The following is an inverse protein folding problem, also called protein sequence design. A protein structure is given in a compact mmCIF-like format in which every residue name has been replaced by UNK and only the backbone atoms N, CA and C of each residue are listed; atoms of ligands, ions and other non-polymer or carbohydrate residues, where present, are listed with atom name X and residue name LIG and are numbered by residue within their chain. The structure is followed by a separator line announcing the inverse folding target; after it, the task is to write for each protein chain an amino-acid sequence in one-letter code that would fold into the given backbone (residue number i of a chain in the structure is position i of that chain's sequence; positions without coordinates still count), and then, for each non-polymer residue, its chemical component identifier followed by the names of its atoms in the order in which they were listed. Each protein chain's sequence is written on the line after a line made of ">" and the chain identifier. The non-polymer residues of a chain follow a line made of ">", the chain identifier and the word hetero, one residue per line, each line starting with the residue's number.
data_IF_069432211924
#
_entry.id   IF_069432211924
#
_cell.length_a   1.000
_cell.length_b   1.000
_cell.length_c   1.000
_cell.angle_alpha   90.00
_cell.angle_beta   90.00
_cell.angle_gamma   90.00
#
_symmetry.space_group_name_H-M   'P 1'
#
loop_
_entity.id
_entity.type
_entity.pdbx_description
1 polymer ?
#
# COMPACT_ATOMS: atom_id res chain seq x y z
N UNK A 1 -16.19 53.12 30.08
CA UNK A 1 -16.25 52.13 31.22
C UNK A 1 -15.83 50.88 31.02
N UNK A 2 -15.22 49.92 31.68
CA UNK A 2 -14.73 48.16 31.40
C UNK A 2 -16.13 47.36 32.20
N UNK A 3 -16.48 46.75 30.79
CA UNK A 3 -16.77 45.97 31.25
C UNK A 3 -16.64 44.21 31.27
N UNK A 4 -16.13 43.30 31.38
CA UNK A 4 -15.70 41.84 31.58
C UNK A 4 -16.70 40.67 31.13
N UNK A 5 -16.37 39.92 30.18
CA UNK A 5 -16.85 38.70 30.75
C UNK A 5 -16.12 37.48 29.58
N UNK A 6 -15.17 36.85 30.36
CA UNK A 6 -13.97 35.68 29.01
C UNK A 6 -15.03 34.27 29.61
N UNK A 7 -15.07 33.78 28.18
CA UNK A 7 -15.30 32.46 28.13
C UNK A 7 -14.31 32.06 26.80
N UNK A 8 -14.07 31.21 28.03
CA UNK A 8 -12.00 30.32 27.86
C UNK A 8 -11.99 29.66 26.23
N UNK A 9 -10.71 29.99 25.38
CA UNK A 9 -10.59 28.68 24.54
C UNK A 9 -11.23 27.27 25.04
N UNK A 10 -11.59 26.90 24.20
CA UNK A 10 -12.02 25.40 24.37
C UNK A 10 -10.64 24.49 24.35
N UNK A 11 -10.18 24.85 25.09
CA UNK A 11 -9.21 23.62 25.77
C UNK A 11 -9.51 22.16 25.34
N UNK A 12 -8.83 21.41 24.35
CA UNK A 12 -9.00 20.10 24.01
C UNK A 12 -7.89 19.65 23.19
N UNK A 13 -6.39 19.47 23.47
CA UNK A 13 -5.50 18.66 23.74
C UNK A 13 -5.69 18.48 25.10
N UNK A 14 -5.12 16.98 25.18
CA UNK A 14 -4.52 15.68 24.48
C UNK A 14 -5.19 14.65 24.98
N UNK A 15 -5.31 13.71 23.43
CA UNK A 15 -6.01 12.34 23.85
C UNK A 15 -4.91 11.30 22.80
N UNK A 16 -4.21 11.10 22.93
CA UNK A 16 -3.78 10.05 21.75
C UNK A 16 -3.01 10.21 20.49
N UNK A 17 -2.82 11.64 20.27
CA UNK A 17 -2.47 11.57 18.56
C UNK A 17 -0.96 11.31 18.31
N UNK A 18 0.08 10.61 19.25
CA UNK A 18 1.24 9.68 19.78
C UNK A 18 1.15 8.31 20.00
N UNK A 19 -0.21 7.68 20.19
CA UNK A 19 -0.28 6.23 21.06
C UNK A 19 -0.56 5.62 19.68
N UNK A 20 -1.25 6.11 18.86
CA UNK A 20 -1.29 5.49 17.43
C UNK A 20 -0.46 5.96 16.07
N UNK A 21 0.26 6.47 17.09
CA UNK A 21 1.14 7.02 15.74
C UNK A 21 2.03 6.17 15.49
N UNK A 22 3.09 5.48 16.04
CA UNK A 22 3.93 4.03 16.16
C UNK A 22 3.30 3.25 15.15
N UNK A 23 1.29 2.72 15.46
CA UNK A 23 0.88 2.40 14.80
C UNK A 23 0.37 2.38 13.07
N UNK A 24 -0.20 4.03 12.90
CA UNK A 24 0.18 4.98 11.65
C UNK A 24 1.22 4.08 10.88
N UNK A 25 2.83 4.77 11.64
CA UNK A 25 3.85 4.20 11.00
C UNK A 25 4.14 2.92 10.28
N UNK A 26 3.87 1.68 11.51
CA UNK A 26 3.66 0.32 11.51
C UNK A 26 2.63 0.08 10.25
N UNK A 27 1.68 0.42 9.46
CA UNK A 27 0.69 0.58 8.54
C UNK A 27 1.46 0.72 7.33
N UNK A 28 2.08 1.93 7.45
CA UNK A 28 2.31 2.73 6.36
C UNK A 28 3.79 2.23 6.09
N UNK A 29 4.59 1.81 6.64
CA UNK A 29 6.00 1.00 6.32
C UNK A 29 5.30 -0.56 5.66
N UNK A 30 4.02 -1.28 6.21
CA UNK A 30 3.53 -2.69 6.18
C UNK A 30 3.11 -1.99 4.44
N UNK A 31 1.89 -1.30 4.28
CA UNK A 31 1.44 -1.49 2.95
C UNK A 31 2.25 -0.31 1.95
N UNK A 32 3.27 0.24 2.20
CA UNK A 32 4.03 1.24 1.63
C UNK A 32 3.06 2.26 0.85
N UNK A 33 1.94 2.60 1.46
CA UNK A 33 1.19 3.80 1.29
C UNK A 33 0.68 4.80 2.12
N UNK A 34 1.36 6.13 1.82
CA UNK A 34 1.22 7.28 2.75
C UNK A 34 0.53 8.46 2.01
N UNK A 35 -0.76 7.77 2.25
CA UNK A 35 -2.41 8.61 2.01
C UNK A 35 -2.70 9.03 2.95
N UNK A 36 -3.26 10.27 3.44
CA UNK A 36 -4.21 10.56 4.02
C UNK A 36 -5.84 10.02 4.76
N UNK A 37 -6.13 10.04 3.17
CA UNK A 37 -7.50 9.39 2.68
C UNK A 37 -7.21 7.81 3.42
N UNK A 38 -6.13 6.76 3.00
CA UNK A 38 -6.42 5.12 3.60
C UNK A 38 -5.74 5.17 4.61
N UNK A 39 -4.93 6.58 5.30
CA UNK A 39 -4.74 6.02 6.72
C UNK A 39 -5.77 6.26 7.44
N UNK A 40 -6.95 7.55 7.19
CA UNK A 40 -8.02 7.71 8.05
C UNK A 40 -8.90 6.11 7.97
N UNK A 41 -9.29 5.44 6.63
CA UNK A 41 -9.96 3.95 6.62
C UNK A 41 -9.39 3.30 7.81
N UNK A 42 -8.03 2.94 7.53
CA UNK A 42 -7.16 2.19 8.26
C UNK A 42 -7.23 2.00 9.53
N UNK A 43 -6.96 3.45 10.27
CA UNK A 43 -7.41 3.38 11.74
C UNK A 43 -8.67 3.82 12.48
N UNK A 44 -9.77 4.30 11.29
CA UNK A 44 -10.68 4.47 11.81
C UNK A 44 -10.48 6.01 11.96
N UNK A 45 -9.50 7.19 12.13
CA UNK A 45 -9.48 8.59 12.14
C UNK A 45 -9.84 9.28 11.27
N UNK A 46 -10.12 10.28 12.54
CA UNK A 46 -10.46 11.82 11.60
C UNK A 46 -9.43 12.29 10.98
N UNK A 47 -9.70 13.27 9.78
CA UNK A 47 -8.92 13.76 8.90
C UNK A 47 -7.57 14.63 9.70
N UNK A 48 -7.90 15.25 10.20
CA UNK A 48 -6.92 16.49 10.96
C UNK A 48 -5.65 15.60 11.65
N UNK A 49 -6.73 14.42 11.90
CA UNK A 49 -5.18 12.99 12.96
C UNK A 49 -4.44 12.64 12.15
N UNK A 50 -5.20 12.03 10.72
CA UNK A 50 -4.44 11.48 10.00
C UNK A 50 -3.26 11.96 8.99
N UNK A 51 -3.68 13.73 9.05
CA UNK A 51 -2.99 14.23 8.33
C UNK A 51 -1.53 15.28 9.25
N UNK A 52 -2.01 15.20 10.38
CA UNK A 52 -0.49 15.22 11.78
C UNK A 52 0.20 14.02 11.47
N UNK A 53 -0.40 12.66 11.04
CA UNK A 53 0.12 11.62 11.48
C UNK A 53 1.65 11.76 10.31
N UNK A 54 0.57 11.95 9.23
CA UNK A 54 1.23 12.01 7.88
C UNK A 54 2.52 13.17 7.62
N UNK A 55 2.12 14.30 8.17
CA UNK A 55 3.50 15.46 8.31
C UNK A 55 4.48 15.00 9.01
N UNK A 56 4.36 14.30 10.54
CA UNK A 56 5.06 13.58 11.06
C UNK A 56 5.67 12.67 10.63
N UNK A 57 5.33 11.59 10.20
CA UNK A 57 6.11 11.03 8.85
C UNK A 57 6.83 11.87 7.61
N UNK A 58 6.78 12.60 7.43
CA UNK A 58 7.50 13.58 6.89
C UNK A 58 8.72 14.18 7.18
N UNK A 59 8.43 14.71 8.46
CA UNK A 59 8.92 15.79 9.42
C UNK A 59 10.28 14.67 9.56
N UNK A 60 10.04 13.55 10.44
CA UNK A 60 10.80 12.38 10.73
C UNK A 60 11.67 11.74 9.55
N UNK A 61 10.85 11.89 7.85
CA UNK A 61 11.83 11.04 7.01
C UNK A 61 11.46 10.01 6.38
N UNK A 62 10.34 9.11 7.33
CA UNK A 62 9.56 7.77 6.65
C UNK A 62 9.13 8.45 5.16
N UNK A 63 8.18 9.55 5.21
CA UNK A 63 7.60 9.21 3.80
C UNK A 63 8.11 10.92 3.13
N UNK A 64 8.09 10.82 2.04
CA UNK A 64 8.23 11.74 1.18
C UNK A 64 7.48 13.16 0.81
N UNK A 65 8.14 14.49 0.59
CA UNK A 65 7.19 15.34 -0.09
C UNK A 65 6.08 14.70 -0.65
N UNK A 66 5.03 15.51 -0.65
CA UNK A 66 4.06 15.02 -1.91
C UNK A 66 3.99 15.48 -3.34
N UNK A 67 4.06 14.65 -4.18
CA UNK A 67 3.89 14.93 -5.14
C UNK A 67 2.43 16.04 -5.85
N UNK A 68 2.64 16.40 -7.24
CA UNK A 68 1.55 17.07 -7.75
C UNK A 68 0.39 16.60 -7.96
N UNK A 69 0.36 14.81 -7.78
CA UNK A 69 -1.18 14.39 -7.34
C UNK A 69 -1.79 14.19 -5.71
N UNK A 70 -1.14 14.79 -5.03
CA UNK A 70 -0.63 14.03 -3.41
C UNK A 70 -0.48 12.60 -3.38
N UNK A 71 0.59 11.64 -4.06
CA UNK A 71 0.97 11.09 -3.45
C UNK A 71 2.38 11.01 -2.77
N UNK A 72 2.67 10.13 -1.91
CA UNK A 72 4.03 10.19 -1.27
C UNK A 72 4.39 9.08 -1.02
N UNK A 73 5.80 8.89 -1.00
CA UNK A 73 6.64 7.94 -1.33
C UNK A 73 7.19 7.26 0.36
N UNK A 74 7.38 5.60 0.77
CA UNK A 74 7.91 6.20 1.93
C UNK A 74 9.33 5.88 1.68
N UNK A 75 10.28 6.73 2.56
CA UNK A 75 11.69 6.83 2.01
C UNK A 75 12.62 5.95 2.99
N UNK A 76 12.07 5.48 4.60
CA UNK A 76 12.96 4.91 4.98
C UNK A 76 12.68 3.20 5.02
N UNK A 77 13.42 2.60 4.12
CA UNK A 77 13.55 1.72 3.97
C UNK A 77 15.86 1.39 3.86
N UNK A 78 15.91 2.64 3.96
CA UNK A 78 17.55 3.06 3.50
C UNK A 78 18.52 2.63 4.94
N UNK A 79 17.92 3.29 6.28
CA UNK A 79 18.27 3.72 7.36
C UNK A 79 18.74 2.09 8.25
N UNK A 80 17.70 1.90 8.00
CA UNK A 80 17.28 0.40 8.89
C UNK A 80 18.24 -0.97 8.46
N UNK A 81 18.23 -0.78 6.71
CA UNK A 81 19.54 -1.50 6.08
C UNK A 81 20.98 -0.67 6.34
N UNK A 82 21.16 0.35 6.78
CA UNK A 82 22.71 0.36 7.34
C UNK A 82 22.62 0.55 8.91
N UNK A 83 21.84 0.77 9.51
CA UNK A 83 22.00 -0.43 11.34
C UNK A 83 22.18 -1.81 11.27
N UNK A 84 21.64 -2.55 10.20
CA UNK A 84 21.66 -3.59 10.05
C UNK A 84 22.77 -4.07 9.41
N UNK A 85 23.71 -3.54 8.71
CA UNK A 85 24.43 -3.31 7.94
C UNK A 85 26.00 -2.91 8.91
N UNK A 86 25.78 -2.09 9.88
CA UNK A 86 27.06 -1.49 10.82
C UNK A 86 26.83 -2.91 12.23
N UNK A 87 25.56 -3.40 12.50
CA UNK A 87 24.74 -4.61 13.21
C UNK A 87 25.86 -5.97 12.53
N UNK A 88 25.35 -6.21 11.18
CA UNK A 88 26.53 -7.33 10.52
C UNK A 88 27.97 -7.35 10.74
N UNK A 89 28.28 -6.16 10.44
CA UNK A 89 29.95 -5.84 10.66
C UNK A 89 30.07 -5.69 11.70
N UNK A 90 29.44 -5.37 12.92
CA UNK A 90 29.85 -6.22 14.52
C UNK A 90 29.32 -7.07 15.07
N UNK A 91 28.53 -8.03 14.37
CA UNK A 91 28.63 -9.75 14.34
C UNK A 91 29.34 -10.23 13.74
N UNK A 92 30.52 -9.38 12.45
CA UNK A 92 31.21 -10.40 12.27
C UNK A 92 32.73 -10.52 12.94
N UNK A 93 32.56 -9.70 14.14
CA UNK A 93 33.46 -10.92 14.88
C UNK A 93 34.10 -10.09 16.22
N UNK A 94 33.44 -9.94 16.98
CA UNK A 94 34.18 -9.92 18.69
C UNK A 94 33.08 -10.24 20.16
N UNK A 95 33.76 -10.99 20.64
CA UNK A 95 33.65 -11.49 21.94
C UNK A 95 34.14 -12.18 22.21
N UNK A 96 35.27 -11.95 23.54
CA UNK A 96 36.78 -11.78 23.25
C UNK A 96 36.79 -12.64 25.10
N UNK A 97 37.92 -13.84 25.38
CA UNK A 97 37.83 -14.85 26.46
C UNK A 97 39.12 -14.32 27.11
N UNK A 98 39.27 -13.72 27.86
CA UNK A 98 40.58 -13.60 28.67
C UNK A 98 41.73 -14.20 28.76
N UNK A 99 43.00 -14.83 28.59
CA UNK A 99 44.01 -15.14 28.63
C UNK A 99 44.46 -14.34 30.08
N UNK A 100 45.05 -15.44 30.77
CA UNK A 100 45.74 -15.26 31.90
C UNK A 100 46.25 -14.03 32.33
N UNK A 101 47.01 -13.03 30.85
CA UNK A 101 47.71 -12.30 31.01
C UNK A 101 46.97 -10.59 31.26
N UNK A 102 45.68 -10.85 30.89
CA UNK A 102 44.33 -9.85 30.96
C UNK A 102 43.83 -9.53 29.74
N UNK A 103 44.62 -10.13 28.65
CA UNK A 103 43.85 -9.77 27.24
C UNK A 103 43.27 -10.99 27.11
N UNK A 104 42.21 -10.29 25.98
CA UNK A 104 40.51 -12.07 25.76
C UNK A 104 40.90 -11.84 24.27
N UNK A 105 40.18 -13.31 24.10
CA UNK A 105 40.12 -14.05 23.18
C UNK A 105 38.72 -15.04 22.71
N UNK A 106 38.27 -14.27 21.15
CA UNK A 106 36.36 -14.71 21.26
C UNK A 106 35.80 -16.02 20.91
N UNK A 107 34.78 -15.96 21.26
CA UNK A 107 34.07 -17.90 21.04
C UNK A 107 32.70 -17.54 20.71
N UNK A 108 31.57 -17.83 19.69
CA UNK A 108 30.19 -17.86 19.43
C UNK A 108 29.82 -19.23 19.56
N UNK A 109 28.52 -19.41 19.80
CA UNK A 109 27.78 -20.88 19.81
C UNK A 109 27.00 -21.18 18.62
N UNK A 110 27.63 -22.18 18.46
CA UNK A 110 26.45 -23.11 17.15
C UNK A 110 25.20 -23.96 17.55
N UNK A 111 24.02 -22.52 17.83
CA UNK A 111 22.44 -23.14 17.20
C UNK A 111 21.75 -21.70 17.09
N UNK A 112 21.57 -21.82 16.02
CA UNK A 112 20.11 -20.73 15.78
C UNK A 112 19.59 -21.53 14.23
N UNK A 113 18.22 -21.31 14.19
CA UNK A 113 17.57 -22.07 12.83
C UNK A 113 17.69 -21.45 11.93
N UNK A 114 18.27 -21.60 10.67
CA UNK A 114 18.79 -20.88 9.38
C UNK A 114 17.15 -20.83 8.75
N UNK A 115 16.43 -19.25 8.78
CA UNK A 115 15.61 -18.80 7.78
C UNK A 115 16.02 -17.71 7.09
N UNK A 116 16.93 -17.99 6.11
CA UNK A 116 17.61 -17.50 4.78
C UNK A 116 16.55 -17.16 4.01
N UNK A 117 16.09 -15.53 4.42
CA UNK A 117 15.63 -14.84 3.35
C UNK A 117 16.72 -13.21 2.80
N UNK A 118 17.68 -14.09 2.04
CA UNK A 118 17.84 -12.71 1.07
C UNK A 118 16.99 -12.28 0.35
N UNK A 119 16.92 -10.95 0.27
CA UNK A 119 16.14 -10.31 -0.17
C UNK A 119 15.72 -10.85 -2.05
N UNK A 120 16.79 -11.21 -2.42
CA UNK A 120 17.15 -12.13 -3.70
C UNK A 120 15.93 -13.17 -4.08
N UNK A 121 16.15 -14.17 -2.45
CA UNK A 121 14.95 -15.44 -2.36
C UNK A 121 14.23 -14.69 -2.64
N UNK A 122 13.26 -13.48 -1.83
CA UNK A 122 12.15 -13.41 -1.61
C UNK A 122 11.73 -12.89 -3.28
N UNK A 123 12.22 -12.02 -4.00
CA UNK A 123 12.14 -11.58 -4.96
C UNK A 123 12.21 -12.51 -6.24
N UNK A 124 12.72 -13.48 -5.69
CA UNK A 124 12.85 -15.33 -7.18
C UNK A 124 11.12 -15.50 -6.84
N UNK A 125 10.81 -15.60 -5.42
CA UNK A 125 9.42 -15.80 -4.86
C UNK A 125 8.12 -14.81 -5.40
N UNK A 126 8.21 -14.19 -5.48
CA UNK A 126 7.65 -12.74 -5.96
C UNK A 126 7.49 -12.78 -7.62
N UNK A 127 8.55 -12.69 -8.25
CA UNK A 127 8.36 -13.54 -9.93
C UNK A 127 8.02 -14.56 -10.09
N UNK A 128 8.29 -15.89 -9.47
CA UNK A 128 7.81 -16.98 -9.61
C UNK A 128 6.44 -17.23 -9.32
N UNK A 129 5.81 -16.46 -8.69
CA UNK A 129 4.43 -16.08 -7.98
C UNK A 129 3.74 -16.17 -9.66
N UNK A 130 4.51 -13.94 -9.96
CA UNK A 130 3.96 -13.76 -10.53
C UNK A 130 3.33 -14.53 -12.12
N UNK A 131 4.50 -15.01 -12.39
CA UNK A 131 4.38 -15.93 -13.82
C UNK A 131 3.72 -16.84 -13.78
N UNK A 132 3.55 -17.93 -12.46
CA UNK A 132 2.35 -18.30 -12.60
C UNK A 132 0.65 -17.66 -12.45
N UNK A 133 0.86 -16.46 -11.87
CA UNK A 133 -0.44 -15.70 -12.18
C UNK A 133 -0.58 -15.31 -13.58
N UNK A 134 0.33 -15.04 -14.41
CA UNK A 134 0.00 -14.38 -15.28
C UNK A 134 -0.52 -16.06 -17.07
N UNK A 135 0.35 -17.20 -16.54
CA UNK A 135 -0.10 -18.14 -17.57
C UNK A 135 -1.80 -18.70 -16.73
N UNK A 136 -1.86 -18.47 -15.20
CA UNK A 136 -3.52 -18.47 -14.94
C UNK A 136 -4.36 -17.61 -15.64
N UNK A 137 -4.04 -16.98 -15.72
CA UNK A 137 -5.08 -15.28 -16.75
C UNK A 137 -4.70 -15.78 -18.05
N UNK A 138 -4.04 -16.08 -18.63
CA UNK A 138 -3.75 -16.20 -19.98
C UNK A 138 -4.61 -17.07 -20.40
N UNK A 139 -4.43 -18.63 -19.46
CA UNK A 139 -5.35 -19.61 -19.77
C UNK A 139 -6.89 -19.43 -19.64
N UNK A 140 -7.33 -18.50 -18.64
CA UNK A 140 -8.70 -17.90 -18.52
C UNK A 140 -9.06 -17.00 -19.81
N UNK A 141 -8.11 -16.51 -20.26
CA UNK A 141 -7.95 -15.46 -21.16
C UNK A 141 -8.16 -16.35 -22.44
N UNK A 142 -7.51 -17.56 -22.74
CA UNK A 142 -7.71 -18.68 -23.55
C UNK A 142 -9.26 -19.32 -23.75
N UNK A 143 -9.64 -19.56 -22.47
CA UNK A 143 -11.20 -20.36 -22.10
C UNK A 143 -12.34 -19.39 -22.80
N UNK A 144 -12.29 -18.11 -22.25
CA UNK A 144 -12.92 -16.85 -22.58
C UNK A 144 -12.98 -16.59 -24.08
N UNK A 145 -11.90 -16.95 -24.35
CA UNK A 145 -12.02 -16.68 -26.30
C UNK A 145 -12.79 -17.85 -26.72
N UNK A 146 -12.75 -19.31 -26.20
CA UNK A 146 -13.53 -20.45 -26.64
C UNK A 146 -15.03 -20.39 -26.48
N UNK A 147 -15.13 -19.56 -25.10
CA UNK A 147 -16.59 -19.59 -25.12
C UNK A 147 -17.42 -18.53 -26.03
N UNK A 148 -16.56 -17.54 -26.45
CA UNK A 148 -17.17 -16.78 -27.55
C UNK A 148 -16.83 -17.72 -28.67
N UNK A 149 -16.11 -18.54 -29.53
CA UNK A 149 -15.97 -19.18 -30.52
C UNK A 149 -17.55 -20.10 -30.08
N UNK A 150 -17.66 -20.54 -29.51
CA UNK A 150 -18.97 -21.44 -29.23
C UNK A 150 -20.27 -21.03 -29.63
N UNK A 151 -20.14 -19.63 -28.61
CA UNK A 151 -21.38 -18.89 -28.69
C UNK A 151 -21.54 -18.44 -30.33
N UNK A 152 -20.80 -18.28 -31.12
CA UNK A 152 -20.54 -17.58 -32.29
C UNK A 152 -21.09 -18.52 -33.37
N UNK A 153 -20.78 -19.82 -33.03
CA UNK A 153 -20.62 -21.16 -33.92
C UNK A 153 -22.50 -21.54 -33.51
N UNK A 154 -22.74 -21.16 -32.48
CA UNK A 154 -24.89 -21.00 -31.96
C UNK A 154 -25.20 -20.17 -32.57
N UNK A 155 -24.52 -18.65 -33.33
CA UNK A 155 -25.31 -18.11 -34.06
C UNK A 155 -25.15 -16.70 -33.23
N UNK A 156 -24.86 -16.58 -31.96
CA UNK A 156 -24.77 -15.20 -31.37
C UNK A 156 -23.50 -14.56 -32.08
N UNK A 157 -23.89 -12.73 -31.73
CA UNK A 157 -22.67 -12.07 -32.19
C UNK A 157 -21.99 -11.92 -30.76
N UNK A 158 -20.84 -11.79 -30.95
CA UNK A 158 -19.29 -12.46 -29.88
C UNK A 158 -19.04 -10.31 -29.17
N UNK A 159 -19.19 -9.24 -30.75
CA UNK A 159 -19.33 -8.37 -30.29
C UNK A 159 -20.42 -7.54 -29.25
N UNK A 160 -21.47 -7.93 -29.43
CA UNK A 160 -22.50 -7.26 -29.10
C UNK A 160 -22.66 -7.95 -27.24
N UNK A 161 -22.31 -9.56 -27.56
CA UNK A 161 -22.09 -9.91 -25.81
C UNK A 161 -20.89 -9.38 -24.97
N UNK A 162 -19.94 -8.96 -25.83
CA UNK A 162 -18.81 -8.28 -25.13
C UNK A 162 -19.13 -6.84 -24.25
N UNK A 163 -20.27 -6.45 -25.00
CA UNK A 163 -20.44 -5.20 -24.80
C UNK A 163 -21.47 -5.69 -23.92
N UNK A 164 -22.69 -6.62 -23.58
CA UNK A 164 -23.22 -6.76 -22.41
C UNK A 164 -22.52 -7.00 -21.18
N UNK A 165 -21.70 -7.73 -21.48
CA UNK A 165 -20.80 -8.28 -20.62
C UNK A 165 -20.11 -6.73 -19.55
N UNK A 166 -19.56 -6.11 -20.46
CA UNK A 166 -19.18 -4.37 -20.16
C UNK A 166 -19.87 -3.58 -19.36
N UNK A 167 -21.66 -3.98 -20.00
CA UNK A 167 -22.32 -3.15 -19.07
C UNK A 167 -23.05 -3.76 -17.74
N UNK A 168 -22.94 -5.05 -17.76
CA UNK A 168 -23.08 -5.67 -16.37
C UNK A 168 -21.81 -5.95 -15.52
N UNK A 169 -20.72 -5.31 -15.75
CA UNK A 169 -19.70 -5.06 -14.66
C UNK A 169 -20.19 -3.34 -14.24
N UNK A 170 -21.18 -2.76 -14.91
CA UNK A 170 -20.92 -1.41 -14.43
C UNK A 170 -21.69 -1.64 -13.25
N UNK A 171 -22.11 -0.60 -12.33
CA UNK A 171 -23.29 -0.57 -11.39
C UNK A 171 -24.49 0.03 -12.39
N UNK A 172 -25.90 -0.92 -11.34
CA UNK A 172 -27.03 -0.25 -12.55
C UNK A 172 -27.21 1.55 -12.11
N UNK A 173 -26.98 1.88 -11.10
CA UNK A 173 -26.97 3.57 -11.15
C UNK A 173 -25.97 4.50 -12.29
N UNK A 174 -24.69 3.64 -12.41
CA UNK A 174 -23.56 4.49 -13.51
C UNK A 174 -24.28 3.74 -14.84
N UNK A 175 -24.89 2.95 -14.84
CA UNK A 175 -25.27 2.41 -16.47
C UNK A 175 -26.50 3.41 -16.70
N UNK A 176 -27.47 3.55 -15.40
CA UNK A 176 -28.59 4.44 -15.85
C UNK A 176 -28.07 5.80 -16.23
N UNK A 177 -27.36 6.55 -15.45
CA UNK A 177 -27.01 7.97 -15.60
C UNK A 177 -26.24 7.58 -17.15
N UNK A 178 -25.30 7.38 -17.42
CA UNK A 178 -24.74 6.72 -18.73
C UNK A 178 -25.77 6.70 -19.72
N UNK A 179 -26.56 5.69 -19.65
CA UNK A 179 -28.06 5.85 -20.71
C UNK A 179 -28.11 6.90 -20.47
N UNK A 180 -28.50 7.64 -19.77
CA UNK A 180 -29.55 9.21 -20.06
C UNK A 180 -28.55 10.06 -20.74
N UNK A 181 -27.09 9.93 -20.49
CA UNK A 181 -26.53 11.15 -21.27
C UNK A 181 -26.28 10.22 -22.85
N UNK A 182 -26.24 9.39 -22.91
CA UNK A 182 -26.13 8.60 -24.28
C UNK A 182 -27.34 9.21 -24.99
N UNK A 183 -29.09 9.40 -24.76
CA UNK A 183 -29.81 9.53 -25.14
C UNK A 183 -29.94 10.40 -25.66
N UNK A 184 -29.69 11.59 -24.52
CA UNK A 184 -29.43 13.04 -25.03
C UNK A 184 -28.73 13.44 -25.74
N UNK A 185 -27.43 12.73 -26.18
CA UNK A 185 -26.60 12.89 -27.46
C UNK A 185 -27.27 12.34 -28.54
N UNK A 186 -27.78 11.74 -28.98
CA UNK A 186 -28.17 10.78 -29.75
C UNK A 186 -29.47 11.69 -30.52
N UNK A 187 -30.25 11.72 -29.89
CA UNK A 187 -31.66 13.26 -29.64
C UNK A 187 -30.85 14.29 -30.30
N UNK A 188 -29.94 15.00 -29.95
CA UNK A 188 -28.84 15.85 -30.42
C UNK A 188 -28.29 15.83 -31.83
N UNK A 189 -28.18 14.50 -32.08
CA UNK A 189 -27.55 14.03 -33.47
C UNK A 189 -28.48 13.54 -34.38
N UNK A 190 -29.71 13.14 -34.09
CA UNK A 190 -30.93 12.68 -34.70
C UNK A 190 -30.46 11.49 -35.01
N UNK A 191 -30.03 10.52 -34.54
CA UNK A 191 -29.82 9.49 -34.20
C UNK A 191 -30.73 8.44 -33.20
N UNK A 192 -31.55 7.63 -34.20
CA UNK A 192 -32.55 7.03 -33.64
C UNK A 192 -32.27 5.29 -32.88
#
# INVERSE_FOLDING_TARGET
>A
MSVQTAAAPPATAPINALADYDDAKALVLHHQKASISWLQRQMGVGYNVAVRHVELMEAEGVVSAPDHVGRRTVLQQADGKLQKLAEDLYRKGARIQANSDGDAQITIPIDLPEQHRSPDDRLRLLIERIERLEEEKKGIGDDIKDVYGEAKASGYDAKIMRQIVRLRKMRPDDRRDMEAVLETYKNALGID
#
